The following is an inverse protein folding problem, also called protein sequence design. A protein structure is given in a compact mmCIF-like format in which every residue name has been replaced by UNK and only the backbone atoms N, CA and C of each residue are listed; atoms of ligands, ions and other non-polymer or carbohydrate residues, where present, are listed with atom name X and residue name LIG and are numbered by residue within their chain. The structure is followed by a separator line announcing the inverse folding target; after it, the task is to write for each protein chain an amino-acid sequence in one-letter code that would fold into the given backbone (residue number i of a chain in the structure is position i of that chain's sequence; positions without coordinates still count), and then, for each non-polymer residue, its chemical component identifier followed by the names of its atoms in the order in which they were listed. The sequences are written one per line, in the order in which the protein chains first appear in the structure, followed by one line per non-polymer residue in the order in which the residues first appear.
data_IF_848746680169
#
_entry.id   IF_848746680169
#
_cell.length_a   1.000
_cell.length_b   1.000
_cell.length_c   1.000
_cell.angle_alpha   90.00
_cell.angle_beta   90.00
_cell.angle_gamma   90.00
#
_symmetry.space_group_name_H-M   'P 1'
#
loop_
_entity.id
_entity.type
_entity.pdbx_description
1 polymer ?
#
# COMPACT_ATOMS: atom_id res chain seq x y z
N UNK A 1 -59.95 20.93 22.45
CA UNK A 1 -58.17 20.92 23.21
C UNK A 1 -57.44 20.32 21.93
N UNK A 2 -56.42 21.18 21.68
CA UNK A 2 -55.87 21.56 20.21
C UNK A 2 -54.33 20.80 21.19
N UNK A 3 -53.85 19.70 21.47
CA UNK A 3 -52.22 19.42 21.12
C UNK A 3 -51.93 19.64 20.16
N UNK A 4 -51.44 21.03 19.94
CA UNK A 4 -49.97 21.26 19.04
C UNK A 4 -49.03 20.34 19.75
N UNK A 5 -48.53 19.16 19.00
CA UNK A 5 -47.66 18.22 19.26
C UNK A 5 -46.38 19.52 18.73
N UNK A 6 -45.70 19.50 19.34
CA UNK A 6 -44.25 21.11 19.32
C UNK A 6 -43.46 19.76 18.50
N UNK A 7 -42.73 19.70 17.03
CA UNK A 7 -42.38 19.41 16.54
C UNK A 7 -40.84 19.70 16.77
N UNK A 8 -39.89 18.63 17.61
CA UNK A 8 -39.05 19.02 17.67
C UNK A 8 -38.45 18.23 16.66
N UNK A 9 -37.84 19.03 15.87
CA UNK A 9 -36.77 19.38 14.51
C UNK A 9 -35.70 18.87 15.60
N UNK A 10 -35.43 17.24 16.41
CA UNK A 10 -33.80 16.85 16.28
C UNK A 10 -33.62 16.86 14.74
N UNK A 11 -32.87 17.85 14.00
CA UNK A 11 -32.00 17.52 13.03
C UNK A 11 -30.53 17.67 14.27
N UNK A 12 -30.33 15.68 14.07
CA UNK A 12 -28.96 15.67 14.57
C UNK A 12 -28.05 16.09 13.81
N UNK A 13 -27.31 17.05 13.25
CA UNK A 13 -26.24 17.29 13.10
C UNK A 13 -24.84 16.72 13.53
N UNK A 14 -25.66 15.21 13.16
CA UNK A 14 -24.21 14.33 13.13
C UNK A 14 -23.25 14.78 12.25
N UNK A 15 -22.23 15.74 12.52
CA UNK A 15 -20.65 15.97 12.07
C UNK A 15 -19.95 14.85 12.65
N UNK A 16 -20.54 13.55 11.83
CA UNK A 16 -19.56 12.77 12.54
C UNK A 16 -18.30 12.68 11.31
N UNK A 17 -16.85 13.29 12.35
CA UNK A 17 -16.18 13.50 11.91
C UNK A 17 -15.93 12.99 10.48
N UNK A 18 -14.60 13.47 9.65
CA UNK A 18 -14.31 13.23 8.33
C UNK A 18 -13.48 12.08 9.15
N UNK A 19 -13.44 11.24 9.72
CA UNK A 19 -12.98 10.06 10.28
C UNK A 19 -12.83 8.71 10.11
N UNK A 20 -12.69 8.86 8.55
CA UNK A 20 -12.90 7.71 7.70
C UNK A 20 -12.13 7.48 6.46
N UNK A 21 -11.49 8.53 5.60
CA UNK A 21 -10.49 8.33 4.69
C UNK A 21 -9.10 8.44 5.41
N UNK A 22 -8.76 7.64 5.52
CA UNK A 22 -7.24 7.41 5.70
C UNK A 22 -6.61 8.41 4.08
N UNK A 23 -6.37 9.68 4.61
CA UNK A 23 -5.73 10.42 3.45
C UNK A 23 -4.26 10.33 3.86
N UNK A 24 -3.39 9.02 3.32
CA UNK A 24 -2.20 8.68 3.53
C UNK A 24 -1.27 10.23 4.29
N UNK A 25 -0.96 10.26 5.31
CA UNK A 25 0.03 11.13 5.65
C UNK A 25 1.33 10.61 5.14
N UNK A 26 1.80 11.01 3.57
CA UNK A 26 3.15 11.19 3.02
C UNK A 26 4.02 11.61 4.21
N UNK A 27 4.67 10.72 4.98
CA UNK A 27 5.46 10.81 5.94
C UNK A 27 6.96 11.01 4.87
N UNK A 28 7.36 11.76 4.67
CA UNK A 28 8.72 12.18 3.41
C UNK A 28 10.04 11.34 4.39
N UNK A 29 10.02 9.87 4.27
CA UNK A 29 10.96 9.54 4.75
C UNK A 29 12.03 9.85 3.71
N UNK A 30 13.07 10.63 4.28
CA UNK A 30 14.36 10.40 3.60
C UNK A 30 14.84 9.48 3.12
N UNK A 31 15.06 9.39 2.14
CA UNK A 31 15.08 8.28 0.88
C UNK A 31 17.01 8.87 1.53
N UNK A 32 17.23 7.77 2.11
CA UNK A 32 19.08 7.85 2.26
C UNK A 32 19.33 7.52 0.92
N UNK A 33 19.84 8.68 0.34
CA UNK A 33 20.76 8.40 -0.78
C UNK A 33 21.54 7.20 -0.99
N UNK A 34 21.33 6.39 -1.46
CA UNK A 34 22.51 4.99 -1.70
C UNK A 34 23.60 5.82 -2.54
N UNK A 35 24.28 6.37 -2.11
CA UNK A 35 26.11 6.63 -2.57
C UNK A 35 26.17 5.76 -3.66
N UNK A 36 26.20 5.79 -4.89
CA UNK A 36 26.85 5.15 -5.68
C UNK A 36 27.87 4.68 -5.67
N UNK A 37 28.01 3.03 -6.37
CA UNK A 37 28.77 2.13 -6.98
C UNK A 37 28.08 1.66 -7.97
N UNK A 38 27.73 1.88 -9.52
CA UNK A 38 28.26 1.55 -10.33
C UNK A 38 27.83 -0.22 -10.32
N UNK A 39 27.63 -0.23 -11.80
CA UNK A 39 27.16 -1.21 -13.01
C UNK A 39 26.75 -2.59 -12.61
N UNK A 40 25.28 -3.26 -13.24
CA UNK A 40 25.07 -2.97 -14.77
C UNK A 40 24.50 -4.64 -14.55
N UNK A 41 24.35 -4.93 -15.70
CA UNK A 41 23.58 -5.36 -17.05
C UNK A 41 22.67 -7.11 -16.98
N UNK A 42 21.54 -7.29 -18.13
CA UNK A 42 21.10 -8.41 -18.52
C UNK A 42 22.19 -9.31 -18.47
N UNK A 43 20.92 -10.31 -18.62
CA UNK A 43 21.31 -11.74 -19.77
C UNK A 43 19.77 -13.01 -19.47
N UNK A 44 19.66 -12.79 -21.29
CA UNK A 44 18.72 -13.79 -21.51
C UNK A 44 19.74 -14.99 -20.91
N UNK A 45 18.99 -16.13 -20.40
CA UNK A 45 19.97 -17.48 -19.90
C UNK A 45 18.97 -18.44 -21.01
N UNK A 46 19.88 -18.43 -22.02
CA UNK A 46 19.22 -19.68 -23.12
C UNK A 46 20.16 -20.60 -22.39
N UNK A 47 18.86 -21.55 -21.72
CA UNK A 47 19.11 -23.22 -21.43
C UNK A 47 20.13 -23.65 -22.69
N UNK A 48 20.87 -24.56 -22.23
CA UNK A 48 21.39 -25.63 -22.91
C UNK A 48 21.85 -26.85 -21.88
N UNK A 49 21.13 -27.40 -21.91
CA UNK A 49 21.57 -29.26 -21.88
C UNK A 49 22.53 -30.06 -20.65
N UNK A 50 21.71 -31.16 -20.47
CA UNK A 50 22.21 -32.34 -19.76
C UNK A 50 24.03 -32.61 -20.32
N UNK A 51 24.15 -33.09 -18.74
CA UNK A 51 24.76 -34.48 -18.86
C UNK A 51 24.15 -35.33 -17.93
N UNK A 52 23.64 -36.50 -17.81
CA UNK A 52 23.28 -37.48 -17.13
C UNK A 52 24.67 -38.33 -16.23
N UNK A 53 24.57 -38.06 -14.62
CA UNK A 53 25.80 -39.16 -14.58
C UNK A 53 24.95 -40.00 -13.29
N UNK A 54 24.58 -40.91 -13.64
CA UNK A 54 23.35 -41.94 -12.45
C UNK A 54 24.83 -42.95 -11.40
N UNK A 55 24.76 -42.18 -10.18
CA UNK A 55 25.04 -43.06 -9.40
C UNK A 55 24.08 -42.96 -8.17
N UNK A 56 23.48 -43.80 -7.32
CA UNK A 56 22.61 -43.58 -5.91
C UNK A 56 21.48 -43.28 -5.44
N UNK A 57 20.74 -44.26 -5.37
CA UNK A 57 19.22 -43.55 -5.48
C UNK A 57 19.00 -43.03 -3.87
N UNK A 58 18.42 -41.86 -4.65
CA UNK A 58 17.60 -40.92 -3.59
C UNK A 58 16.79 -40.69 -4.41
N UNK A 59 15.34 -41.10 -4.19
CA UNK A 59 14.02 -40.58 -4.90
C UNK A 59 14.25 -38.95 -5.00
N UNK A 60 14.85 -37.56 -5.26
CA UNK A 60 14.04 -36.89 -5.47
C UNK A 60 12.91 -36.30 -5.96
N UNK A 61 12.06 -36.22 -4.69
CA UNK A 61 11.13 -35.71 -5.57
C UNK A 61 10.98 -34.66 -6.62
N UNK A 62 10.74 -33.92 -7.48
CA UNK A 62 10.85 -33.41 -8.65
C UNK A 62 9.93 -32.26 -8.05
N UNK A 63 10.68 -31.07 -7.22
CA UNK A 63 10.14 -29.97 -6.74
C UNK A 63 8.87 -29.41 -8.23
N UNK A 64 7.55 -28.88 -7.76
CA UNK A 64 6.72 -28.38 -8.64
C UNK A 64 7.43 -26.90 -9.11
N UNK A 65 7.36 -26.55 -10.15
CA UNK A 65 7.67 -25.01 -10.32
C UNK A 65 6.30 -24.47 -10.10
N UNK A 66 6.49 -23.19 -9.08
CA UNK A 66 5.41 -22.21 -9.19
C UNK A 66 5.57 -21.25 -9.29
N UNK A 67 4.74 -20.42 -10.02
CA UNK A 67 4.91 -19.11 -10.99
C UNK A 67 4.66 -18.13 -9.50
N UNK A 68 4.63 -17.01 -10.05
CA UNK A 68 4.46 -15.51 -9.45
C UNK A 68 2.78 -15.19 -9.45
N UNK A 69 2.07 -15.86 -10.24
CA UNK A 69 1.10 -15.69 -10.44
C UNK A 69 -0.33 -16.79 -9.66
N UNK A 70 0.69 -17.58 -9.91
CA UNK A 70 0.09 -18.94 -8.44
C UNK A 70 0.25 -18.34 -7.04
N UNK A 71 1.56 -17.86 -6.92
CA UNK A 71 1.37 -16.88 -5.36
C UNK A 71 0.65 -15.96 -5.14
N UNK A 72 0.43 -14.93 -6.12
CA UNK A 72 -0.14 -13.75 -6.15
C UNK A 72 -1.72 -14.27 -5.57
N UNK A 73 -2.54 -14.67 -6.04
CA UNK A 73 -3.80 -15.65 -6.06
C UNK A 73 -3.96 -16.46 -4.83
N UNK A 74 -3.08 -17.26 -4.23
CA UNK A 74 -2.57 -17.84 -3.05
C UNK A 74 -2.99 -16.98 -1.69
N UNK A 75 -2.48 -15.33 -2.17
CA UNK A 75 -1.91 -14.85 -1.44
C UNK A 75 -3.43 -13.78 -1.08
N UNK A 76 -3.56 -13.60 -2.18
CA UNK A 76 -5.16 -12.76 -2.26
C UNK A 76 -6.17 -13.40 -1.80
N UNK A 77 -6.55 -14.92 -1.96
CA UNK A 77 -7.16 -15.81 -1.64
C UNK A 77 -7.40 -16.18 -0.11
N UNK A 78 -6.05 -15.71 0.44
CA UNK A 78 -5.97 -16.07 1.83
C UNK A 78 -5.71 -14.66 3.08
N UNK A 79 -5.84 -13.79 2.21
CA UNK A 79 -6.03 -12.58 2.99
C UNK A 79 -7.56 -12.54 4.21
N UNK A 80 -7.15 -12.40 5.41
CA UNK A 80 -7.82 -11.53 6.41
C UNK A 80 -7.98 -10.44 6.10
N UNK A 81 -7.20 -9.38 5.81
CA UNK A 81 -7.40 -8.34 5.66
C UNK A 81 -8.20 -7.58 4.45
N UNK A 82 -8.31 -8.30 3.33
CA UNK A 82 -9.20 -8.38 2.46
C UNK A 82 -10.84 -8.61 2.68
N UNK A 83 -10.65 -10.30 3.53
CA UNK A 83 -12.03 -11.00 4.08
C UNK A 83 -12.18 -9.69 5.57
N UNK A 84 -11.44 -8.84 5.99
CA UNK A 84 -12.18 -7.74 7.03
C UNK A 84 -12.81 -6.46 5.80
N UNK A 85 -11.99 -6.57 4.92
CA UNK A 85 -12.39 -5.29 4.11
C UNK A 85 -14.22 -5.49 3.43
N UNK A 86 -14.62 -6.94 2.99
CA UNK A 86 -16.07 -7.35 2.82
C UNK A 86 -16.73 -7.28 3.55
N UNK A 87 -16.56 -7.60 4.62
CA UNK A 87 -17.43 -7.49 6.04
C UNK A 87 -17.24 -5.72 6.50
N UNK A 88 -17.05 -4.92 6.35
CA UNK A 88 -16.46 -3.23 6.49
C UNK A 88 -18.05 -2.76 5.35
N UNK A 89 -17.87 -3.65 3.91
CA UNK A 89 -18.17 -3.75 2.93
C UNK A 89 -20.61 -3.99 3.39
N UNK A 90 -20.00 -4.97 4.17
CA UNK A 90 -21.72 -5.28 4.69
C UNK A 90 -22.03 -4.93 5.77
N UNK A 91 -21.37 -4.25 6.56
CA UNK A 91 -21.97 -2.84 7.14
C UNK A 91 -22.18 -1.38 7.15
N UNK A 92 -21.61 -1.14 5.70
CA UNK A 92 -22.25 0.10 5.13
C UNK A 92 -23.45 -0.56 4.17
N UNK A 93 -23.97 -1.85 4.25
CA UNK A 93 -25.12 -2.14 3.55
C UNK A 93 -26.50 -1.95 4.75
N UNK A 94 -25.70 -2.79 5.85
CA UNK A 94 -26.59 -2.76 7.04
C UNK A 94 -26.91 -1.10 7.87
N UNK A 95 -25.93 -0.51 7.72
CA UNK A 95 -26.04 1.18 7.91
C UNK A 95 -26.92 2.13 7.11
N UNK A 96 -27.24 1.52 6.00
CA UNK A 96 -27.96 1.72 4.91
C UNK A 96 -29.32 1.94 4.97
N UNK A 97 -29.36 0.61 5.16
CA UNK A 97 -30.75 0.24 5.77
C UNK A 97 -31.51 0.12 7.02
N UNK A 98 -29.98 0.86 8.43
CA UNK A 98 -31.04 1.75 9.43
C UNK A 98 -31.02 3.26 8.92
N UNK A 99 -30.30 3.68 7.91
CA UNK A 99 -30.47 5.06 7.25
C UNK A 99 -31.85 4.91 7.27
N UNK A 100 -32.35 4.32 6.08
CA UNK A 100 -33.18 4.46 5.36
C UNK A 100 -35.11 4.44 6.13
N UNK A 101 -34.46 3.31 7.21
CA UNK A 101 -35.57 3.13 8.47
C UNK A 101 -35.95 4.47 9.11
N UNK A 102 -34.87 5.17 9.13
CA UNK A 102 -35.10 6.49 9.85
C UNK A 102 -35.09 7.54 8.94
N UNK A 103 -35.39 7.27 7.46
CA UNK A 103 -35.40 8.44 6.95
C UNK A 103 -37.21 8.30 6.54
N UNK A 104 -37.70 6.82 6.63
CA UNK A 104 -39.34 6.83 6.76
C UNK A 104 -39.56 7.07 8.12
N UNK A 105 -38.91 6.96 9.06
CA UNK A 105 -39.54 7.85 10.39
C UNK A 105 -39.61 9.35 10.41
N UNK A 106 -38.67 9.80 9.61
CA UNK A 106 -38.69 11.47 9.56
C UNK A 106 -39.55 11.95 9.07
N UNK A 107 -39.93 11.06 7.32
CA UNK A 107 -41.01 11.19 6.69
C UNK A 107 -42.66 11.23 7.59
N UNK A 108 -42.61 9.99 7.81
CA UNK A 108 -43.98 9.90 7.99
C UNK A 108 -44.21 10.86 10.03
N UNK A 109 -43.38 11.10 10.51
CA UNK A 109 -43.83 12.20 11.27
C UNK A 109 -43.35 13.57 11.07
N UNK A 110 -43.18 13.60 9.72
CA UNK A 110 -43.01 14.96 9.44
C UNK A 110 -41.92 15.93 9.85
N UNK A 111 -40.51 15.41 10.23
CA UNK A 111 -39.66 15.72 11.02
C UNK A 111 -38.56 16.33 10.02
N UNK A 112 -38.69 16.11 8.48
CA UNK A 112 -37.73 16.22 7.34
C UNK A 112 -37.73 17.82 7.43
N UNK A 113 -36.81 18.53 6.80
CA UNK A 113 -36.41 20.12 6.90
C UNK A 113 -37.35 20.28 5.77
N UNK A 114 -37.46 19.95 4.50
CA UNK A 114 -37.93 19.98 3.19
C UNK A 114 -36.67 20.78 2.62
N UNK A 115 -35.58 20.52 2.36
CA UNK A 115 -34.43 20.69 1.69
C UNK A 115 -33.56 19.33 1.25
N UNK A 116 -34.14 18.28 0.38
CA UNK A 116 -33.22 17.67 -0.19
C UNK A 116 -32.07 17.11 0.29
N UNK A 117 -31.16 18.21 -0.45
CA UNK A 117 -29.53 18.21 0.30
C UNK A 117 -29.41 17.94 1.59
N UNK A 118 -30.16 18.77 2.66
CA UNK A 118 -29.85 18.77 3.98
C UNK A 118 -30.20 16.98 4.45
N UNK A 119 -31.80 16.36 4.20
CA UNK A 119 -32.41 15.49 4.52
C UNK A 119 -31.69 14.46 4.17
N UNK A 120 -31.03 14.41 2.60
CA UNK A 120 -30.72 12.62 2.17
C UNK A 120 -29.27 12.92 2.38
N UNK A 121 -28.59 14.05 2.96
CA UNK A 121 -26.57 13.75 3.10
C UNK A 121 -26.31 12.72 3.90
N UNK A 122 -27.17 12.26 4.90
CA UNK A 122 -26.46 11.19 5.85
C UNK A 122 -26.39 10.03 5.33
N UNK A 123 -27.39 9.48 4.47
CA UNK A 123 -27.52 8.46 3.10
C UNK A 123 -26.79 8.61 2.22
N UNK A 124 -26.43 9.92 1.18
CA UNK A 124 -25.51 10.28 0.42
C UNK A 124 -23.90 10.01 0.78
N UNK A 125 -23.58 10.49 2.04
CA UNK A 125 -22.52 10.32 2.50
C UNK A 125 -21.98 8.72 2.79
N UNK A 126 -23.08 8.01 3.28
CA UNK A 126 -22.92 6.43 3.74
C UNK A 126 -22.81 5.87 2.41
N UNK A 127 -23.64 6.19 1.08
CA UNK A 127 -23.32 5.63 -0.45
C UNK A 127 -22.01 6.12 -0.91
N UNK A 128 -21.25 7.24 -0.54
CA UNK A 128 -19.89 7.97 -1.04
C UNK A 128 -18.81 7.28 -0.14
N UNK A 129 -18.83 6.71 1.20
CA UNK A 129 -18.12 5.95 2.15
C UNK A 129 -18.12 4.56 1.90
N UNK A 130 -19.42 3.80 1.70
CA UNK A 130 -19.00 2.79 1.02
C UNK A 130 -18.36 2.35 -0.68
N UNK A 131 -18.49 3.41 -1.38
CA UNK A 131 -17.63 3.14 -2.60
C UNK A 131 -16.30 3.65 -2.16
N UNK A 132 -15.75 4.41 -1.24
CA UNK A 132 -14.73 4.29 -0.94
C UNK A 132 -14.18 3.33 -0.60
N UNK A 133 -14.60 2.85 0.84
CA UNK A 133 -13.98 1.37 1.29
C UNK A 133 -13.99 0.49 0.32
N UNK A 134 -14.75 0.06 -1.17
CA UNK A 134 -14.73 -0.49 -2.35
C UNK A 134 -13.73 -0.58 -2.86
N UNK A 135 -13.36 1.13 -3.07
CA UNK A 135 -12.07 1.33 -3.87
C UNK A 135 -10.88 1.21 -3.04
N UNK A 136 -11.14 0.98 -1.28
CA UNK A 136 -9.58 0.64 -0.57
C UNK A 136 -9.66 -0.83 -1.03
N UNK A 137 -10.91 -1.57 -0.80
CA UNK A 137 -10.42 -3.19 -0.95
C UNK A 137 -9.87 -3.26 -2.28
N UNK A 138 -10.04 -2.57 -3.58
CA UNK A 138 -9.22 -3.02 -4.52
C UNK A 138 -7.90 -2.41 -4.48
N UNK A 139 -7.39 -1.28 -3.82
CA UNK A 139 -6.34 -0.64 -3.56
C UNK A 139 -5.76 -1.63 -2.35
N UNK A 140 -5.94 -2.36 -1.99
CA UNK A 140 -5.47 -3.32 -0.81
C UNK A 140 -5.23 -4.81 -1.50
N UNK A 141 -6.31 -5.20 -2.36
CA UNK A 141 -5.45 -6.47 -4.00
C UNK A 141 -4.21 -6.28 -4.16
N UNK A 142 -4.30 -4.50 -5.11
CA UNK A 142 -3.22 -4.45 -5.70
C UNK A 142 -1.89 -4.02 -4.51
N UNK A 143 -1.89 -3.86 -3.47
CA UNK A 143 -0.72 -3.87 -2.36
C UNK A 143 -0.21 -5.24 -2.16
N UNK A 144 -1.24 -6.23 -1.93
CA UNK A 144 -0.68 -7.73 -1.78
C UNK A 144 -0.20 -8.20 -2.60
N UNK A 145 -0.23 -7.85 -4.68
CA UNK A 145 0.27 -7.87 -5.39
C UNK A 145 1.67 -7.40 -5.50
N UNK A 146 1.82 -6.40 -5.37
CA UNK A 146 3.16 -5.59 -5.08
C UNK A 146 3.74 -6.13 -3.95
N UNK A 147 3.44 -6.78 -2.76
CA UNK A 147 3.94 -7.09 -1.91
C UNK A 147 4.40 -8.66 -2.23
N UNK A 148 3.92 -9.37 -2.02
CA UNK A 148 4.19 -10.75 -2.76
C UNK A 148 5.40 -10.52 -4.14
N UNK A 149 4.78 -10.04 -4.80
CA UNK A 149 5.69 -9.48 -6.28
C UNK A 149 7.45 -9.32 -5.58
N UNK A 150 7.39 -8.40 -4.80
CA UNK A 150 8.65 -7.85 -4.50
C UNK A 150 9.63 -8.61 -3.55
N UNK A 151 8.59 -9.16 -2.27
CA UNK A 151 9.18 -10.67 -2.06
C UNK A 151 10.00 -11.77 -3.14
N UNK A 152 9.13 -12.28 -3.88
CA UNK A 152 9.58 -12.93 -5.02
C UNK A 152 10.78 -12.97 -5.42
N UNK A 153 10.50 -11.24 -6.05
CA UNK A 153 12.07 -10.82 -6.94
C UNK A 153 12.88 -10.81 -5.70
N UNK A 154 12.77 -10.63 -4.36
CA UNK A 154 13.88 -10.25 -3.54
C UNK A 154 14.23 -11.86 -3.76
N UNK A 155 13.47 -12.90 -3.12
CA UNK A 155 14.11 -14.34 -2.72
C UNK A 155 14.98 -14.53 -4.64
N UNK A 156 14.86 -14.39 -5.55
CA UNK A 156 15.04 -14.64 -7.10
C UNK A 156 16.69 -13.82 -7.20
N UNK A 157 16.45 -12.75 -6.87
CA UNK A 157 18.12 -11.95 -6.38
C UNK A 157 18.81 -12.72 -5.17
N UNK A 158 18.46 -12.97 -4.83
CA UNK A 158 19.25 -13.77 -3.47
C UNK A 158 19.66 -14.99 -4.00
N UNK A 159 18.86 -15.59 -4.42
CA UNK A 159 19.36 -16.98 -5.54
C UNK A 159 20.39 -17.05 -5.85
N UNK A 160 20.47 -16.06 -7.19
CA UNK A 160 21.35 -15.42 -7.98
C UNK A 160 22.40 -14.61 -7.48
N UNK A 161 22.75 -14.08 -6.24
CA UNK A 161 23.59 -13.65 -5.15
C UNK A 161 24.06 -14.84 -4.72
N UNK A 162 24.21 -15.96 -4.28
CA UNK A 162 24.21 -16.97 -3.65
C UNK A 162 24.82 -18.14 -4.63
N UNK A 163 24.89 -18.19 -6.03
CA UNK A 163 25.09 -18.93 -6.97
C UNK A 163 26.39 -18.25 -7.79
N UNK A 164 26.52 -16.60 -7.58
CA UNK A 164 27.82 -15.80 -7.98
C UNK A 164 28.45 -16.22 -6.67
N UNK A 165 28.35 -16.41 -5.25
CA UNK A 165 28.97 -16.17 -4.14
C UNK A 165 29.75 -17.66 -4.59
N UNK A 166 29.13 -18.90 -4.81
CA UNK A 166 29.60 -20.36 -4.72
C UNK A 166 30.05 -20.36 -5.62
N UNK A 167 30.15 -19.83 -7.14
CA UNK A 167 31.22 -19.63 -8.09
C UNK A 167 32.68 -18.80 -7.44
N UNK A 168 32.30 -18.19 -6.67
CA UNK A 168 33.46 -17.16 -6.46
C UNK A 168 34.63 -17.92 -5.00
N UNK A 169 33.56 -18.46 -4.21
CA UNK A 169 34.08 -19.82 -3.48
C UNK A 169 35.26 -20.77 -3.91
N UNK A 170 34.21 -21.70 -5.38
CA UNK A 170 34.72 -22.61 -6.09
C UNK A 170 36.23 -21.86 -6.69
N UNK A 171 36.70 -20.55 -7.23
CA UNK A 171 37.78 -19.95 -7.85
C UNK A 171 38.52 -20.00 -6.65
N UNK A 172 38.56 -19.36 -5.29
CA UNK A 172 39.20 -19.65 -4.21
C UNK A 172 39.68 -20.93 -3.75
N UNK A 173 38.54 -22.10 -3.97
CA UNK A 173 39.56 -23.07 -3.55
C UNK A 173 40.26 -23.58 -4.67
N UNK A 174 40.48 -23.10 -5.52
CA UNK A 174 41.40 -23.85 -6.89
C UNK A 174 42.66 -23.03 -6.52
N UNK A 175 42.49 -21.61 -6.40
CA UNK A 175 43.19 -21.16 -5.60
C UNK A 175 44.04 -21.56 -4.38
N UNK A 176 43.93 -22.15 -3.59
CA UNK A 176 44.38 -22.26 -2.82
C UNK A 176 44.98 -23.50 -2.85
N UNK A 177 44.43 -24.54 -3.33
CA UNK A 177 45.11 -25.79 -3.86
C UNK A 177 46.35 -26.14 -5.02
N UNK A 178 45.98 -24.64 -5.81
CA UNK A 178 47.90 -23.90 -6.47
C UNK A 178 48.80 -23.70 -5.36
N UNK A 179 48.31 -22.74 -4.77
CA UNK A 179 49.39 -21.95 -3.38
C UNK A 179 49.44 -23.37 -2.77
N UNK A 180 48.86 -24.53 -2.14
CA UNK A 180 49.09 -25.66 -1.45
C UNK A 180 50.61 -25.89 -2.47
N UNK A 181 50.57 -26.53 -4.14
CA UNK A 181 51.23 -26.77 -4.84
C UNK A 181 52.63 -25.91 -4.74
N UNK A 182 52.16 -24.63 -4.64
CA UNK A 182 53.45 -23.75 -4.83
C UNK A 182 54.21 -23.83 -3.17
N UNK A 183 53.49 -23.57 -2.32
CA UNK A 183 54.84 -24.20 -0.83
C UNK A 183 55.35 -25.33 -0.91
N UNK A 184 54.64 -26.97 -1.21
CA UNK A 184 55.01 -28.07 -1.23
C UNK A 184 56.80 -27.81 -1.91
N UNK A 185 56.60 -27.21 -3.04
CA UNK A 185 57.88 -26.78 -3.78
C UNK A 185 59.10 -25.80 -3.56
N UNK A 186 59.03 -24.83 -2.44
CA UNK A 186 59.25 -23.71 -1.50
C UNK A 186 59.07 -22.37 -2.54
N UNK A 187 57.92 -22.72 -3.77
CA UNK A 187 57.80 -21.12 -4.67
C UNK A 187 56.79 -20.22 -3.67
N UNK A 188 56.05 -20.61 -2.49
CA UNK A 188 55.87 -19.74 -1.60
C UNK A 188 55.63 -19.85 -0.41
N UNK A 189 55.26 -18.97 0.57
CA UNK A 189 55.91 -19.17 2.08
C UNK A 189 53.93 -19.44 2.84
N UNK A 190 54.57 -20.34 3.79
CA UNK A 190 53.24 -21.19 4.51
C UNK A 190 52.39 -19.86 5.15
N UNK A 191 52.71 -18.73 5.71
CA UNK A 191 51.56 -17.84 6.02
C UNK A 191 50.46 -17.21 4.82
N UNK A 192 51.02 -17.14 3.62
CA UNK A 192 50.02 -17.21 2.43
C UNK A 192 48.89 -18.32 2.27
N UNK A 193 49.18 -19.59 2.74
CA UNK A 193 48.41 -20.71 3.11
C UNK A 193 47.50 -20.30 3.77
N UNK A 194 47.58 -20.10 4.85
CA UNK A 194 46.89 -19.40 6.52
C UNK A 194 46.33 -18.07 5.94
N UNK A 195 46.41 -17.46 5.15
CA UNK A 195 45.82 -16.38 4.75
C UNK A 195 44.54 -16.78 3.95
N UNK A 196 45.17 -17.31 2.91
CA UNK A 196 43.61 -18.20 1.97
C UNK A 196 42.85 -18.78 2.58
N UNK A 197 43.15 -19.71 3.86
CA UNK A 197 41.99 -20.11 4.35
C UNK A 197 40.98 -19.42 4.96
N UNK A 198 42.19 -18.24 6.00
CA UNK A 198 40.85 -17.37 6.34
C UNK A 198 39.79 -16.63 4.95
N UNK A 199 40.13 -16.57 4.21
CA UNK A 199 39.00 -15.68 2.77
C UNK A 199 38.43 -16.62 2.40
N UNK A 200 38.83 -18.05 2.63
CA UNK A 200 38.05 -19.21 2.05
C UNK A 200 36.57 -19.49 3.25
N UNK A 201 37.10 -19.62 4.34
CA UNK A 201 36.68 -19.70 5.48
C UNK A 201 34.96 -18.13 5.33
N UNK A 202 35.73 -17.22 5.61
CA UNK A 202 34.90 -16.01 5.41
C UNK A 202 33.88 -16.33 4.21
N UNK A 203 34.41 -16.65 2.93
CA UNK A 203 33.36 -16.69 2.28
C UNK A 203 32.60 -17.97 2.18
N UNK A 204 32.80 -19.05 2.64
CA UNK A 204 31.60 -20.07 3.30
C UNK A 204 30.45 -19.44 4.12
N UNK A 205 31.26 -18.59 5.43
CA UNK A 205 30.16 -18.05 6.39
C UNK A 205 29.64 -17.09 5.62
N UNK A 206 29.78 -16.58 4.59
CA UNK A 206 28.68 -14.91 4.02
C UNK A 206 28.01 -16.08 3.32
N UNK A 207 28.17 -17.24 2.56
CA UNK A 207 27.20 -18.02 1.64
C UNK A 207 26.30 -18.89 2.98
N UNK A 208 26.38 -18.82 3.61
CA UNK A 208 25.62 -19.69 5.02
C UNK A 208 24.75 -18.46 5.39
N UNK A 209 25.07 -17.38 5.62
CA UNK A 209 24.58 -16.41 5.88
C UNK A 209 23.49 -16.15 5.05
N UNK A 210 23.80 -16.21 3.64
CA UNK A 210 22.83 -15.57 2.43
C UNK A 210 22.24 -17.17 2.70
N UNK A 211 22.19 -17.93 2.64
CA UNK A 211 21.26 -19.04 2.84
C UNK A 211 20.01 -19.21 3.68
N UNK A 212 20.80 -18.76 4.95
CA UNK A 212 19.64 -18.56 6.10
C UNK A 212 18.58 -17.22 5.94
N UNK A 213 19.12 -16.19 5.62
CA UNK A 213 18.55 -15.17 4.79
C UNK A 213 17.18 -15.55 3.59
N UNK A 214 18.04 -16.64 2.99
CA UNK A 214 16.68 -16.89 1.31
C UNK A 214 15.74 -17.47 1.72
N UNK A 215 16.30 -18.76 3.58
CA UNK A 215 15.14 -19.10 4.09
C UNK A 215 14.35 -18.65 4.70
N UNK A 216 14.79 -17.76 5.56
CA UNK A 216 13.56 -16.88 5.96
C UNK A 216 12.96 -15.86 5.63
N UNK A 217 13.36 -15.31 3.76
CA UNK A 217 12.28 -14.92 3.32
C UNK A 217 11.26 -16.21 2.43
N UNK A 218 11.75 -16.93 2.11
CA UNK A 218 10.93 -18.19 1.86
C UNK A 218 9.97 -18.51 2.73
N UNK A 219 10.04 -18.75 3.92
CA UNK A 219 8.80 -18.64 4.74
C UNK A 219 8.31 -17.90 5.19
N UNK A 220 8.55 -16.60 5.15
CA UNK A 220 7.36 -15.35 4.93
C UNK A 220 7.09 -15.53 3.90
N UNK A 221 7.71 -15.23 2.96
CA UNK A 221 6.11 -15.34 1.45
C UNK A 221 5.37 -16.86 1.78
N UNK A 222 5.83 -18.12 2.15
CA UNK A 222 4.91 -19.26 2.71
C UNK A 222 3.99 -18.68 4.05
N UNK A 223 4.31 -17.72 4.51
CA UNK A 223 3.11 -17.36 5.20
C UNK A 223 1.61 -16.46 4.94
N UNK A 224 2.38 -15.49 4.19
CA UNK A 224 1.68 -15.12 3.14
C UNK A 224 0.65 -15.59 2.72
N UNK A 225 0.89 -16.81 1.62
CA UNK A 225 0.53 -16.99 0.75
C UNK A 225 -0.09 -18.72 1.31
N UNK A 226 -0.10 -18.96 2.34
CA UNK A 226 0.09 -20.24 3.03
C UNK A 226 0.05 -21.61 2.51
N UNK A 227 1.14 -21.58 2.17
CA UNK A 227 2.10 -22.32 1.01
C UNK A 227 3.50 -22.98 1.52
N UNK A 228 3.61 -23.86 1.33
CA UNK A 228 5.08 -24.82 2.02
C UNK A 228 5.92 -24.94 0.89
N UNK A 229 6.83 -23.66 0.79
CA UNK A 229 7.37 -23.17 -0.36
C UNK A 229 8.84 -24.30 -0.25
N UNK A 230 9.15 -25.05 0.81
CA UNK A 230 10.45 -26.09 0.47
C UNK A 230 9.69 -27.32 -0.74
N UNK A 231 8.25 -27.23 -0.88
CA UNK A 231 7.84 -28.46 -1.77
C UNK A 231 8.04 -27.79 -3.47
N UNK A 232 8.25 -26.29 -3.99
CA UNK A 232 8.51 -25.47 -4.60
C UNK A 232 9.57 -25.25 -5.13
N UNK A 233 9.63 -25.18 -6.68
CA UNK A 233 10.91 -24.33 -7.04
C UNK A 233 10.63 -23.04 -7.76
N UNK A 234 10.91 -21.82 -7.17
CA UNK A 234 9.97 -20.77 -7.81
C UNK A 234 10.55 -20.22 -9.61
N UNK A 235 10.27 -20.05 -10.20
CA UNK A 235 10.61 -19.38 -11.77
C UNK A 235 11.49 -18.47 -11.59
N UNK A 236 12.45 -18.43 -12.05
CA UNK A 236 13.35 -16.95 -12.02
C UNK A 236 13.36 -16.08 -12.99
N UNK A 237 12.30 -15.64 -13.38
CA UNK A 237 12.25 -14.86 -14.54
C UNK A 237 11.68 -13.05 -13.87
N UNK A 238 12.58 -11.84 -14.32
CA UNK A 238 11.97 -11.22 -13.68
C UNK A 238 11.79 -10.57 -15.41
N UNK A 239 10.43 -9.96 -15.33
CA UNK A 239 9.93 -9.53 -16.58
C UNK A 239 10.64 -7.63 -16.54
N UNK A 240 10.57 -7.36 -18.11
CA UNK A 240 10.92 -6.02 -17.92
C UNK A 240 9.90 -5.03 -19.06
N UNK A 241 9.09 -3.89 -18.56
CA UNK A 241 8.80 -3.37 -19.70
C UNK A 241 8.24 -2.10 -19.24
N UNK A 242 8.60 -1.09 -20.64
CA UNK A 242 8.75 0.28 -20.44
C UNK A 242 7.62 1.24 -19.98
N UNK A 243 7.52 1.83 -19.31
CA UNK A 243 6.19 2.89 -18.79
C UNK A 243 6.04 3.63 -20.05
N UNK A 244 4.78 3.20 -20.93
CA UNK A 244 4.22 4.43 -21.83
C UNK A 244 2.98 5.38 -21.56
N UNK A 245 3.55 6.25 -21.11
CA UNK A 245 3.01 7.46 -21.32
C UNK A 245 2.41 8.01 -22.58
N UNK A 246 0.54 8.19 -22.50
CA UNK A 246 0.09 8.93 -23.75
C UNK A 246 0.11 10.36 -23.26
N UNK A 247 0.47 11.60 -24.14
CA UNK A 247 0.19 12.69 -23.84
C UNK A 247 1.35 13.22 -23.08
N UNK A 248 0.86 14.38 -21.92
CA UNK A 248 2.01 15.10 -20.70
C UNK A 248 2.37 14.01 -19.78
N UNK A 249 3.77 14.25 -19.20
CA UNK A 249 3.66 13.56 -17.80
C UNK A 249 2.65 13.97 -16.63
N UNK A 250 2.69 15.15 -16.60
CA UNK A 250 1.68 15.79 -15.35
C UNK A 250 0.24 15.64 -15.69
N UNK A 251 -0.27 15.70 -17.10
CA UNK A 251 -1.74 14.83 -17.17
C UNK A 251 -1.94 13.36 -16.48
N UNK A 252 -0.91 12.76 -17.22
CA UNK A 252 -0.69 11.53 -16.48
C UNK A 252 -0.80 11.15 -15.36
N UNK A 253 -0.19 12.04 -14.53
CA UNK A 253 -0.03 12.12 -13.07
C UNK A 253 -0.99 12.49 -12.23
N UNK A 254 -1.79 13.52 -12.71
CA UNK A 254 -2.94 14.19 -12.74
C UNK A 254 -4.19 13.51 -12.25
N UNK A 255 -4.16 12.41 -13.69
CA UNK A 255 -5.57 11.77 -13.56
C UNK A 255 -4.91 10.28 -12.91
N UNK A 256 -3.79 10.32 -12.47
CA UNK A 256 -3.40 9.04 -11.35
C UNK A 256 -4.36 9.61 -9.71
N UNK A 257 -3.76 10.56 -9.89
CA UNK A 257 -4.07 11.14 -8.47
C UNK A 257 -5.43 10.96 -8.19
N UNK A 258 -5.91 11.57 -9.19
CA UNK A 258 -7.57 12.20 -9.01
C UNK A 258 -7.95 10.99 -9.05
N UNK A 259 -7.74 9.88 -9.82
CA UNK A 259 -8.23 8.33 -9.40
C UNK A 259 -7.88 7.97 -8.26
N UNK A 260 -7.11 8.08 -7.64
CA UNK A 260 -6.62 7.66 -6.05
C UNK A 260 -7.41 8.50 -5.06
N UNK A 261 -7.65 9.96 -5.37
CA UNK A 261 -8.59 10.75 -4.15
C UNK A 261 -9.34 10.89 -4.49
N UNK A 262 -10.60 9.96 -5.45
CA UNK A 262 -11.88 10.47 -6.10
C UNK A 262 -12.49 10.35 -4.87
N UNK A 263 -12.70 9.46 -4.21
CA UNK A 263 -14.20 9.30 -2.96
C UNK A 263 -13.88 10.16 -1.72
N UNK A 264 -12.38 10.62 -1.51
CA UNK A 264 -12.11 11.93 -0.78
C UNK A 264 -12.58 13.58 -1.29
N UNK A 265 -12.43 13.33 -2.18
CA UNK A 265 -12.69 14.92 -2.95
C UNK A 265 -14.37 14.87 -3.48
N UNK A 266 -15.55 13.61 -3.97
CA UNK A 266 -16.64 13.59 -3.28
C UNK A 266 -17.32 13.84 -2.12
N UNK A 267 -16.56 13.43 -0.86
CA UNK A 267 -17.35 13.04 0.07
C UNK A 267 -17.20 14.68 0.83
N UNK A 268 -15.74 15.41 0.40
CA UNK A 268 -15.42 16.80 0.59
C UNK A 268 -16.47 17.40 0.12
N UNK A 269 -16.73 17.88 -1.44
CA UNK A 269 -17.70 18.62 -2.39
C UNK A 269 -19.62 18.11 -1.32
N UNK A 270 -19.43 16.87 -1.25
CA UNK A 270 -21.35 16.70 -0.76
C UNK A 270 -21.14 17.36 0.61
N UNK A 271 -19.92 17.36 1.52
CA UNK A 271 -20.12 18.19 2.62
C UNK A 271 -20.35 19.46 2.68
N UNK A 272 -19.25 20.10 1.29
CA UNK A 272 -19.09 21.38 1.05
C UNK A 272 -21.17 22.08 0.91
N UNK A 273 -21.41 20.82 -0.35
CA UNK A 273 -22.73 21.40 -0.66
C UNK A 273 -23.87 21.29 0.90
N UNK A 274 -23.50 19.92 1.12
CA UNK A 274 -24.74 20.08 2.72
C UNK A 274 -24.49 21.54 3.64
N UNK A 275 -22.95 21.71 3.59
CA UNK A 275 -22.59 23.04 4.65
C UNK A 275 -23.24 24.43 4.10
N UNK A 276 -23.28 24.42 2.91
CA UNK A 276 -23.42 25.93 2.22
C UNK A 276 -25.05 25.51 2.07
N UNK A 277 -26.07 24.84 2.42
CA UNK A 277 -27.46 24.69 2.82
C UNK A 277 -27.88 25.15 3.99
N UNK A 278 -27.24 24.27 4.82
CA UNK A 278 -26.95 24.92 6.36
C UNK A 278 -26.79 26.37 6.44
N UNK A 279 -26.10 27.39 5.50
CA UNK A 279 -26.26 28.28 5.65
C UNK A 279 -27.28 29.45 5.05
N UNK A 280 -27.89 29.12 4.17
CA UNK A 280 -28.82 29.23 2.86
C UNK A 280 -30.07 29.52 3.86
N UNK A 281 -30.71 28.08 4.92
CA UNK A 281 -31.44 27.63 6.04
C UNK A 281 -31.32 28.60 6.94
N UNK A 282 -30.19 29.33 7.12
CA UNK A 282 -29.94 30.35 8.34
C UNK A 282 -29.73 29.21 9.61
N UNK A 283 -29.40 28.07 9.05
CA UNK A 283 -28.98 27.04 10.50
C UNK A 283 -27.27 27.15 10.95
N UNK A 284 -26.72 28.58 10.25
CA UNK A 284 -25.27 29.09 10.80
C UNK A 284 -25.71 29.46 11.85
N UNK A 285 -26.66 29.95 12.43
CA UNK A 285 -27.11 31.48 13.61
C UNK A 285 -27.66 29.78 14.87
N UNK A 286 -27.31 30.90 16.16
CA UNK A 286 -27.77 30.23 17.10
C UNK A 286 -28.91 30.38 17.38
N UNK A 287 -29.41 31.59 17.13
CA UNK A 287 -31.10 32.21 16.84
C UNK A 287 -31.71 31.10 16.43
N UNK A 288 -31.15 30.27 14.96
CA UNK A 288 -32.47 29.42 14.59
C UNK A 288 -32.72 28.18 15.44
N UNK A 289 -31.60 27.73 16.24
CA UNK A 289 -31.92 26.45 17.22
C UNK A 289 -32.89 27.16 18.38
N UNK A 290 -32.66 28.25 18.63
CA UNK A 290 -33.30 28.64 20.32
C UNK A 290 -34.68 28.92 19.95
N UNK A 291 -35.03 29.38 18.51
CA UNK A 291 -36.45 29.67 18.25
C UNK A 291 -37.16 28.51 17.87
N UNK A 292 -36.52 27.42 17.86
CA UNK A 292 -37.61 26.38 18.21
C UNK A 292 -37.63 25.09 19.27
N UNK A 293 -37.08 26.01 20.40
CA UNK A 293 -37.46 25.72 21.77
C UNK A 293 -38.76 26.54 22.41
N UNK A 294 -39.13 25.61 22.61
CA UNK A 294 -40.69 26.18 23.15
C UNK A 294 -40.20 26.67 24.86
N UNK A 295 -40.99 27.69 25.08
CA UNK A 295 -40.25 28.04 26.27
C UNK A 295 -41.77 27.78 27.47
N UNK A 296 -41.63 27.62 28.18
CA UNK A 296 -42.33 27.25 29.61
C UNK A 296 -43.04 28.41 29.90
N UNK A 297 -44.55 28.87 30.39
CA UNK A 297 -44.93 29.77 30.77
C UNK A 297 -45.68 28.72 31.89
N UNK A 298 -45.10 29.63 33.11
CA UNK A 298 -45.72 28.67 34.23
C UNK A 298 -47.48 28.99 34.44
N UNK A 299 -48.19 29.75 34.00
CA UNK A 299 -49.60 30.08 34.27
C UNK A 299 -50.16 29.26 33.45
N UNK A 300 -49.70 28.28 32.28
CA UNK A 300 -50.31 27.34 31.31
C UNK A 300 -50.30 26.01 31.99
N UNK A 301 -49.93 25.82 33.37
CA UNK A 301 -49.79 24.71 34.40
C UNK A 301 -50.83 24.91 35.09
N UNK A 302 -51.92 25.96 35.56
CA UNK A 302 -53.06 25.82 36.05
C UNK A 302 -54.14 25.02 35.68
N UNK A 303 -54.89 24.43 36.40
CA UNK A 303 -56.29 23.51 35.84
C UNK A 303 -57.27 24.27 36.39
N UNK A 304 -58.07 24.90 36.33
CA UNK A 304 -59.58 25.21 37.21
C UNK A 304 -60.42 24.05 36.98
N UNK A 305 -61.03 23.79 38.34
CA UNK A 305 -61.53 23.13 38.88
C UNK A 305 -63.22 23.21 38.57
N UNK A 306 -64.56 22.69 38.98
CA UNK A 306 -65.91 23.05 38.30
C UNK A 306 -66.04 24.45 39.16
N UNK A 307 -66.10 24.27 40.85
CA UNK A 307 -65.69 25.59 41.34
C UNK A 307 -65.33 26.97 40.99
N UNK A 308 -64.34 26.85 39.98
CA UNK A 308 -63.11 28.08 39.49
C UNK A 308 -62.22 28.54 40.58
N UNK A 309 -61.91 27.04 41.65
CA UNK A 309 -60.27 27.17 42.38
C UNK A 309 -59.44 26.74 41.30
N UNK A 310 -58.20 27.51 41.29
CA UNK A 310 -57.10 27.33 40.48
C UNK A 310 -56.21 26.27 40.97
N UNK A 311 -55.87 25.11 40.56
CA UNK A 311 -54.73 24.33 41.20
C UNK A 311 -53.37 24.23 39.97
N UNK A 312 -52.61 24.25 40.39
CA UNK A 312 -51.17 24.37 40.37
C UNK A 312 -50.53 22.93 39.54
N UNK A 313 -50.54 22.72 38.35
CA UNK A 313 -50.24 21.37 38.59
C UNK A 313 -48.45 20.86 38.28
N UNK A 314 -48.07 20.96 39.37
CA UNK A 314 -46.92 21.04 39.61
C UNK A 314 -45.92 19.81 38.50
N UNK A 315 -46.97 18.61 38.57
CA UNK A 315 -45.70 17.75 37.56
C UNK A 315 -45.57 17.83 36.16
N UNK A 316 -46.91 17.94 35.74
CA UNK A 316 -46.64 18.71 34.50
C UNK A 316 -45.78 20.03 33.53
N UNK A 317 -45.83 21.06 35.11
CA UNK A 317 -44.77 21.60 35.16
C UNK A 317 -43.54 21.27 34.93
N UNK A 318 -42.84 20.74 36.34
CA UNK A 318 -41.59 20.06 36.01
C UNK A 318 -41.39 19.06 34.83
N UNK A 319 -42.15 18.63 33.94
CA UNK A 319 -41.81 17.77 33.04
C UNK A 319 -41.97 18.65 31.95
N UNK A 320 -42.43 19.89 31.73
CA UNK A 320 -42.38 20.88 30.58
C UNK A 320 -41.01 21.65 30.97
N UNK A 321 -40.13 22.00 32.20
CA UNK A 321 -39.35 22.22 32.08
C UNK A 321 -38.01 21.42 32.16
N UNK A 322 -38.33 20.35 32.62
CA UNK A 322 -37.28 18.95 31.85
C UNK A 322 -37.03 19.06 30.07
N UNK A 323 -38.33 19.27 29.56
CA UNK A 323 -38.21 19.35 28.08
C UNK A 323 -37.76 20.46 27.57
N UNK A 324 -38.15 21.50 28.29
CA UNK A 324 -37.43 22.91 28.02
C UNK A 324 -35.98 22.75 27.67
N UNK A 325 -35.56 22.47 29.05
CA UNK A 325 -33.72 22.36 29.24
C UNK A 325 -33.28 21.62 27.86
N UNK A 326 -33.84 20.46 28.42
CA UNK A 326 -33.28 19.28 27.12
C UNK A 326 -33.47 19.79 25.30
N UNK A 327 -34.49 20.52 25.26
CA UNK A 327 -34.57 20.44 24.14
C UNK A 327 -33.27 22.54 23.74
N UNK A 328 -33.50 22.86 25.27
CA UNK A 328 -32.00 24.08 24.81
C UNK A 328 -30.92 23.77 24.49
N UNK A 329 -30.52 22.57 25.58
CA UNK A 329 -29.22 21.61 25.36
C UNK A 329 -28.86 21.38 23.86
N UNK A 330 -30.23 20.53 22.97
CA UNK A 330 -29.93 19.88 21.83
C UNK A 330 -29.71 21.13 20.83
N UNK A 331 -30.40 22.27 20.94
CA UNK A 331 -29.67 23.91 20.39
C UNK A 331 -28.30 23.83 20.18
N UNK A 332 -27.97 24.14 21.58
CA UNK A 332 -26.60 24.08 21.68
C UNK A 332 -25.82 23.80 20.77
N UNK A 333 -25.95 22.01 21.21
CA UNK A 333 -25.19 20.86 20.88
C UNK A 333 -25.03 21.09 19.09
N UNK A 334 -26.04 21.45 18.25
CA UNK A 334 -26.48 21.32 16.78
C UNK A 334 -25.41 22.17 16.93
N UNK A 335 -25.78 23.36 17.34
CA UNK A 335 -24.88 25.22 16.77
C UNK A 335 -23.09 24.69 16.94
N UNK A 336 -23.17 23.82 17.90
CA UNK A 336 -21.53 23.67 18.22
C UNK A 336 -21.39 22.64 16.95
N UNK A 337 -21.99 21.16 16.88
CA UNK A 337 -22.01 20.85 15.78
C UNK A 337 -21.51 21.10 14.42
N UNK A 338 -22.47 22.19 14.14
CA UNK A 338 -22.26 23.14 12.97
C UNK A 338 -20.93 23.57 12.72
N UNK A 339 -20.33 24.06 13.77
CA UNK A 339 -19.05 25.22 14.11
C UNK A 339 -17.97 24.13 13.63
N UNK A 340 -17.79 23.30 14.32
CA UNK A 340 -16.86 22.09 14.26
C UNK A 340 -16.46 21.50 12.95
N UNK A 341 -17.89 21.09 12.52
CA UNK A 341 -17.88 20.59 10.99
C UNK A 341 -17.55 21.80 9.73
N UNK A 342 -17.66 22.94 10.40
CA UNK A 342 -17.11 23.54 9.32
C UNK A 342 -15.64 23.96 9.29
N UNK A 343 -15.10 23.73 10.65
CA UNK A 343 -13.58 23.69 10.91
C UNK A 343 -13.19 22.66 9.93
N UNK A 344 -13.81 21.42 10.43
CA UNK A 344 -13.22 19.67 10.04
C UNK A 344 -13.49 20.14 8.10
N UNK A 345 -14.62 20.46 7.65
CA UNK A 345 -14.28 20.77 6.18
C UNK A 345 -13.37 21.78 5.81
N UNK A 346 -13.03 22.55 6.58
CA UNK A 346 -11.52 23.25 5.46
C UNK A 346 -10.54 22.68 6.21
N UNK A 347 -10.58 22.27 6.89
CA UNK A 347 -9.19 21.53 7.30
C UNK A 347 -8.81 20.30 6.33
N UNK A 348 -10.06 19.61 5.95
CA UNK A 348 -10.12 18.67 4.77
C UNK A 348 -10.35 18.83 3.61
N UNK A 349 -10.45 19.96 3.45
CA UNK A 349 -9.79 20.32 2.10
C UNK A 349 -7.85 20.79 1.94
N UNK A 350 -7.92 21.92 2.85
CA UNK A 350 -6.28 21.78 3.09
C UNK A 350 -5.49 20.65 2.83
N UNK A 351 -5.88 19.49 3.71
CA UNK A 351 -4.87 17.95 3.42
C UNK A 351 -5.59 17.62 2.45
N UNK A 352 -6.48 17.62 1.47
CA UNK A 352 -6.44 16.76 0.22
C UNK A 352 -5.22 17.72 -0.68
N UNK A 353 -6.06 19.20 -0.56
CA UNK A 353 -5.06 19.60 -1.56
C UNK A 353 -3.50 19.58 -1.02
N UNK A 354 -2.48 19.49 0.02
CA UNK A 354 -1.57 19.08 0.16
C UNK A 354 -1.15 17.63 -0.06
N UNK A 355 -2.32 16.83 0.13
CA UNK A 355 -1.91 15.64 -0.11
C UNK A 355 -1.80 15.13 -1.96
N UNK A 356 -2.27 15.99 -2.62
CA UNK A 356 -2.36 15.93 -3.95
C UNK A 356 -1.16 16.66 -4.57
N UNK A 357 -0.32 17.69 -4.03
CA UNK A 357 0.50 18.19 -4.06
C UNK A 357 2.17 17.10 -3.69
N UNK A 358 1.98 16.54 -2.69
CA UNK A 358 3.35 16.01 -1.94
C UNK A 358 3.03 15.06 -3.22
N UNK A 359 2.18 14.32 -3.43
CA UNK A 359 1.63 12.81 -3.83
C UNK A 359 2.83 13.28 -5.51
N UNK A 360 2.26 14.38 -6.14
CA UNK A 360 2.35 14.78 -6.99
C UNK A 360 3.82 15.24 -7.37
N UNK A 361 4.53 15.56 -6.13
CA UNK A 361 6.14 15.73 -6.35
C UNK A 361 7.12 14.08 -6.45
N UNK A 362 6.58 13.63 -5.43
CA UNK A 362 6.60 11.90 -5.30
C UNK A 362 6.82 11.48 -6.90
N UNK A 363 5.73 11.33 -7.07
CA UNK A 363 5.78 10.58 -8.41
C UNK A 363 6.74 11.16 -9.64
N UNK A 364 6.89 12.72 -9.56
CA UNK A 364 7.57 13.67 -10.41
C UNK A 364 8.95 12.97 -10.63
N UNK A 365 9.32 12.79 -9.31
CA UNK A 365 10.74 12.63 -9.25
C UNK A 365 10.96 10.88 -9.34
N UNK A 366 10.15 10.01 -9.13
CA UNK A 366 9.96 8.48 -9.37
C UNK A 366 10.08 8.73 -10.70
N UNK A 367 9.31 9.22 -11.35
CA UNK A 367 9.57 9.43 -12.97
C UNK A 367 10.86 9.54 -13.69
N UNK A 368 11.31 11.09 -12.93
CA UNK A 368 13.21 11.17 -13.41
C UNK A 368 13.70 10.32 -13.31
N UNK A 369 13.49 9.43 -11.91
CA UNK A 369 14.48 8.27 -11.59
C UNK A 369 14.13 6.97 -12.78
N UNK A 370 13.10 7.01 -12.68
CA UNK A 370 12.42 5.90 -13.70
C UNK A 370 13.40 5.85 -15.47
N UNK A 371 13.53 7.13 -15.94
CA UNK A 371 14.00 7.43 -17.12
C UNK A 371 15.23 7.75 -16.97
N UNK A 372 16.16 7.42 -15.77
CA UNK A 372 17.63 7.23 -15.54
C UNK A 372 18.10 6.09 -15.67
N UNK A 373 17.11 5.30 -15.22
CA UNK A 373 17.04 3.91 -15.18
C UNK A 373 16.76 2.84 -16.40
N UNK A 374 16.12 3.73 -17.34
CA UNK A 374 15.67 2.94 -18.80
C UNK A 374 16.87 3.18 -19.06
N UNK A 375 17.90 4.35 -19.13
CA UNK A 375 19.28 4.57 -20.10
C UNK A 375 20.51 3.57 -18.98
N UNK A 376 20.31 3.54 -17.77
CA UNK A 376 21.49 2.46 -17.09
C UNK A 376 21.01 1.16 -17.78
N UNK A 377 19.44 0.78 -17.31
CA UNK A 377 19.58 -0.54 -18.35
C UNK A 377 20.31 -1.04 -20.07
N UNK A 378 19.32 0.07 -20.34
CA UNK A 378 20.03 0.49 -22.18
C UNK A 378 21.62 0.01 -22.35
N UNK A 379 22.53 0.95 -21.50
CA UNK A 379 23.99 1.05 -21.20
C UNK A 379 24.84 -0.09 -20.89
N UNK A 380 23.67 -1.29 -20.15
CA UNK A 380 24.13 -2.12 -19.94
C UNK A 380 24.11 -3.26 -20.37
N UNK A 381 23.04 -3.74 -20.90
CA UNK A 381 22.84 -4.50 -21.80
C UNK A 381 23.38 -3.94 -23.13
N UNK A 382 23.93 -3.22 -23.27
CA UNK A 382 25.45 -3.38 -24.56
C UNK A 382 26.87 -3.81 -24.13
N UNK A 383 27.13 -3.37 -22.60
CA UNK A 383 27.98 -4.10 -21.97
C UNK A 383 28.30 -5.42 -22.28
N UNK A 384 26.75 -6.03 -21.69
CA UNK A 384 27.07 -8.04 -21.73
C UNK A 384 27.06 -7.93 -22.74
N UNK A 385 26.38 -8.04 -23.96
CA UNK A 385 26.91 -7.87 -25.16
C UNK A 385 28.25 -8.41 -25.47
N UNK A 386 28.91 -7.08 -25.43
CA UNK A 386 30.02 -7.18 -25.41
C UNK A 386 31.20 -7.30 -24.65
N UNK A 387 30.91 -8.39 -23.03
CA UNK A 387 31.05 -8.65 -22.40
C UNK A 387 31.42 -10.35 -22.90
N UNK A 388 30.08 -10.43 -23.34
CA UNK A 388 29.80 -11.83 -23.69
C UNK A 388 30.34 -12.51 -24.75
N UNK A 389 30.59 -11.17 -25.45
CA UNK A 389 31.87 -11.71 -27.09
C UNK A 389 33.18 -12.31 -26.65
N UNK A 390 33.92 -11.00 -25.28
CA UNK A 390 34.90 -11.42 -24.67
C UNK A 390 35.03 -13.12 -24.19
N UNK A 391 33.83 -13.32 -23.32
CA UNK A 391 33.78 -14.63 -23.09
C UNK A 391 34.03 -16.04 -24.10
N UNK A 392 33.08 -15.54 -25.24
CA UNK A 392 33.75 -16.47 -26.30
C UNK A 392 35.19 -16.43 -26.62
N UNK A 393 35.93 -15.83 -26.76
CA UNK A 393 36.87 -15.29 -27.25
C UNK A 393 37.98 -16.18 -25.90
N UNK A 394 37.78 -15.95 -24.92
CA UNK A 394 38.59 -16.11 -23.45
C UNK A 394 38.37 -17.55 -23.56
N UNK A 395 37.00 -18.55 -24.28
CA UNK A 395 36.97 -19.50 -23.52
C UNK A 395 37.76 -20.27 -24.88
N UNK A 396 37.74 -19.91 -25.38
CA UNK A 396 38.75 -20.30 -27.07
C UNK A 396 39.95 -20.29 -26.39
N UNK A 397 40.07 -19.16 -25.87
CA UNK A 397 41.94 -19.48 -24.86
C UNK A 397 42.16 -20.46 -24.01
N UNK A 398 40.86 -21.17 -23.65
CA UNK A 398 41.48 -22.26 -22.50
C UNK A 398 41.45 -23.11 -23.41
N UNK A 399 40.48 -23.72 -24.17
CA UNK A 399 40.49 -24.97 -25.03
C UNK A 399 41.93 -24.87 -25.88
N UNK A 400 42.57 -23.89 -26.47
CA UNK A 400 44.03 -23.47 -27.24
C UNK A 400 45.02 -23.65 -25.49
N UNK A 401 44.96 -23.82 -24.11
CA UNK A 401 46.28 -24.03 -23.12
C UNK A 401 46.45 -22.43 -23.02
N UNK A 402 46.00 -21.57 -23.67
CA UNK A 402 46.46 -19.70 -23.26
C UNK A 402 45.99 -19.60 -22.09
N UNK A 403 45.17 -19.67 -21.68
CA UNK A 403 44.96 -19.33 -20.53
C UNK A 403 44.25 -20.47 -19.27
N UNK A 404 44.36 -20.39 -18.39
CA UNK A 404 43.84 -20.91 -17.43
C UNK A 404 42.27 -21.11 -17.20
N UNK A 405 41.47 -22.50 -16.42
CA UNK A 405 40.37 -22.62 -16.25
C UNK A 405 40.09 -21.50 -15.39
N UNK A 406 40.83 -21.80 -14.43
CA UNK A 406 40.53 -20.60 -13.59
C UNK A 406 40.61 -18.84 -13.51
N UNK A 407 41.39 -18.51 -14.40
CA UNK A 407 41.42 -16.97 -15.16
C UNK A 407 39.89 -16.69 -15.41
N UNK A 408 39.43 -18.23 -16.89
CA UNK A 408 38.46 -18.26 -17.38
C UNK A 408 37.18 -17.59 -16.25
N UNK A 409 37.18 -18.64 -15.23
CA UNK A 409 35.93 -18.68 -14.10
C UNK A 409 35.67 -17.06 -13.46
N UNK A 410 37.01 -16.35 -13.46
CA UNK A 410 37.32 -15.31 -12.84
C UNK A 410 36.92 -13.85 -14.09
N UNK A 411 36.60 -14.46 -14.99
CA UNK A 411 36.06 -13.70 -15.82
C UNK A 411 34.60 -13.65 -16.24
N UNK A 412 34.44 -14.90 -15.76
CA UNK A 412 32.84 -15.59 -16.05
C UNK A 412 31.62 -14.96 -14.57
N UNK A 413 32.64 -14.80 -13.85
CA UNK A 413 32.35 -14.18 -12.25
C UNK A 413 32.02 -12.59 -12.53
N UNK A 414 33.17 -12.51 -12.86
CA UNK A 414 32.54 -10.41 -13.52
C UNK A 414 31.00 -10.66 -14.58
N UNK A 415 30.96 -11.35 -15.02
CA UNK A 415 30.19 -11.64 -15.99
C UNK A 415 28.88 -11.73 -15.55
N UNK A 416 28.72 -13.00 -14.46
CA UNK A 416 27.55 -12.68 -13.29
C UNK A 416 27.42 -11.43 -12.31
N UNK A 417 28.28 -10.65 -11.89
CA UNK A 417 28.05 -9.55 -11.36
C UNK A 417 27.82 -8.46 -12.50
N UNK A 418 27.70 -8.08 -13.29
CA UNK A 418 26.77 -7.59 -14.82
C UNK A 418 25.20 -7.99 -14.87
N UNK A 419 25.18 -9.43 -14.78
CA UNK A 419 23.57 -9.90 -14.70
C UNK A 419 22.53 -9.77 -13.23
N UNK A 420 23.31 -10.24 -12.02
CA UNK A 420 22.76 -9.33 -11.32
C UNK A 420 22.92 -8.32 -10.97
N UNK A 421 23.28 -7.49 -11.46
CA UNK A 421 23.26 -5.79 -11.30
C UNK A 421 22.21 -5.56 -12.52
N UNK A 422 22.11 -5.98 -13.52
CA UNK A 422 20.60 -5.77 -14.50
C UNK A 422 19.26 -5.81 -13.48
N UNK A 423 19.69 -7.50 -13.25
CA UNK A 423 18.04 -7.63 -12.34
C UNK A 423 17.63 -6.97 -11.21
N UNK A 424 18.97 -6.60 -10.51
CA UNK A 424 18.46 -5.38 -9.87
C UNK A 424 17.83 -3.90 -10.11
N UNK A 425 18.56 -3.56 -11.15
CA UNK A 425 17.93 -2.33 -11.81
C UNK A 425 16.67 -2.58 -12.06
N UNK A 426 16.49 -3.91 -12.95
CA UNK A 426 14.90 -4.10 -13.76
C UNK A 426 13.68 -4.12 -12.43
N UNK A 427 14.05 -4.82 -11.26
CA UNK A 427 13.90 -4.95 -10.40
C UNK A 427 13.31 -3.45 -9.39
N UNK A 428 14.09 -2.25 -9.70
CA UNK A 428 13.87 -1.26 -8.74
C UNK A 428 12.87 -0.58 -10.20
N UNK A 429 13.16 -0.76 -11.22
CA UNK A 429 12.31 0.06 -12.47
C UNK A 429 10.84 -0.09 -12.01
N UNK A 430 10.80 -1.95 -12.02
CA UNK A 430 9.32 -2.51 -12.03
C UNK A 430 8.54 -1.55 -10.56
N UNK A 431 9.45 -1.89 -9.60
CA UNK A 431 8.69 -1.12 -8.60
C UNK A 431 8.29 0.60 -8.43
N UNK A 432 9.29 1.04 -8.69
CA UNK A 432 9.33 2.43 -9.29
C UNK A 432 8.12 2.79 -10.40
N UNK A 433 7.82 2.16 -11.75
CA UNK A 433 7.06 2.17 -12.08
C UNK A 433 5.35 1.83 -11.90
N UNK A 434 5.38 0.54 -10.66
CA UNK A 434 4.13 0.32 -10.40
C UNK A 434 3.69 1.25 -9.31
N UNK A 435 4.64 2.15 -8.55
CA UNK A 435 4.29 3.01 -7.79
C UNK A 435 3.92 4.30 -8.69
N UNK A 436 4.18 4.98 -10.01
CA UNK A 436 3.81 5.61 -10.63
C UNK A 436 2.00 5.16 -11.43
N UNK A 437 1.88 4.12 -11.60
CA UNK A 437 0.84 3.12 -11.75
C UNK A 437 -0.19 3.05 -11.16
N UNK A 438 0.38 3.07 -9.71
CA UNK A 438 -0.80 2.50 -8.66
C UNK A 438 -0.36 3.07 -7.90
N UNK A 439 0.06 4.82 -7.56
CA UNK A 439 0.03 5.45 -6.31
C UNK A 439 -0.61 5.23 -4.88
N UNK A 440 -1.44 4.38 -4.75
CA UNK A 440 -1.71 3.68 -3.29
C UNK A 440 -0.90 2.51 -2.93
N UNK A 441 0.21 2.24 -4.05
CA UNK A 441 0.97 0.90 -2.65
C UNK A 441 1.90 1.61 -2.33
N UNK A 442 2.42 2.98 -2.80
CA UNK A 442 3.23 4.05 -1.50
C UNK A 442 2.54 4.03 -0.32
N UNK A 443 1.24 3.59 -0.03
CA UNK A 443 1.05 3.70 1.40
C UNK A 443 1.58 2.66 2.28
N UNK A 444 1.63 1.70 1.35
CA UNK A 444 1.37 0.41 2.13
C UNK A 444 3.36 -0.08 2.69
N UNK A 445 3.87 0.60 3.41
CA UNK A 445 5.24 1.15 3.87
C UNK A 445 5.32 1.52 5.84
#
# INVERSE_FOLDING_TARGET
MNRKINKVIAAGITVSMINGGIIPAFAAENTKTVEDKNKSIVLNSSTSDESTNTLGGQTTKTKKVITLDELIKSAVDNSDKLALKEKELKLYDDKLDLQDEKDDFYEDNKLKTGNDKVDDFPSDKLKLQKKQTAQSEAFLHDQIINDVTKRYNAIILKKIDIDKLKTGLEIKNNDLDALKMKVSVGLAIPNQLEDKQIELNKAQDEIKAKENSLKNNLDYLGVLTNLNLSDYTLDSSISYETLKIDGSIDEYLNDKIDSYLKYNDEIIKLTDDYMHELREEDMNKLSYYENKVVKVNKDDYYEIDGDGNKTFNTQEYCLAIVSYVQQYLNAFNNYQSYLEGRYSLAEAKVKLDDSKKSLKNVLKENYSTLCDLENQIKRLNEQIISNNTKLRSLKAKVDLGIITENDFKAELLKSKDLDNSLMNLINTYNTLKNSIERPWVLSSN
#
